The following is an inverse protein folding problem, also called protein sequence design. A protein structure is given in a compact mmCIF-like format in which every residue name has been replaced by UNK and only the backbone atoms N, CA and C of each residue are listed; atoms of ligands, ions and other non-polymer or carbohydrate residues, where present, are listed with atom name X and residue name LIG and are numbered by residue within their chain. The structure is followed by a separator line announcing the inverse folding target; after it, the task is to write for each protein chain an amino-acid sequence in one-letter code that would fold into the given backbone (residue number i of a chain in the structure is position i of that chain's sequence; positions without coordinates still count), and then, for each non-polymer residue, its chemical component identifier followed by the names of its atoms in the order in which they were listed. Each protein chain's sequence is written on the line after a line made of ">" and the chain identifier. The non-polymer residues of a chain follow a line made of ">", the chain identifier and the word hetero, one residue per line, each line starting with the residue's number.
data_IF_666959829411
#
_entry.id   IF_666959829411
#
_cell.length_a   1.000
_cell.length_b   1.000
_cell.length_c   1.000
_cell.angle_alpha   90.00
_cell.angle_beta   90.00
_cell.angle_gamma   90.00
#
_symmetry.space_group_name_H-M   'P 1'
#
loop_
_entity.id
_entity.type
_entity.pdbx_description
1 polymer ?
#
# COMPACT_ATOMS: atom_id res chain seq x y z
N UNK A 1 23.75 30.35 41.29
CA UNK A 1 22.63 29.43 41.44
C UNK A 1 22.22 29.12 40.41
N UNK A 2 22.88 28.66 39.26
CA UNK A 2 22.33 28.05 37.91
C UNK A 2 22.56 26.59 37.87
N UNK A 3 23.40 26.31 38.39
CA UNK A 3 24.69 24.91 38.16
C UNK A 3 23.90 23.75 38.86
N UNK A 4 23.27 23.91 39.88
CA UNK A 4 22.70 22.48 40.74
C UNK A 4 21.03 22.11 40.37
N UNK A 5 20.54 22.47 39.19
CA UNK A 5 19.65 21.87 38.64
C UNK A 5 19.78 20.31 38.03
N UNK A 6 20.77 19.94 37.30
CA UNK A 6 21.42 19.20 35.82
C UNK A 6 21.31 17.67 37.25
N UNK A 7 21.61 17.52 38.69
CA UNK A 7 22.00 16.45 38.88
C UNK A 7 20.84 15.72 39.72
N UNK A 8 19.81 16.23 39.85
CA UNK A 8 18.29 15.23 40.74
C UNK A 8 17.50 14.70 39.61
N UNK A 9 17.43 14.65 38.30
CA UNK A 9 16.95 13.23 37.26
C UNK A 9 17.77 12.50 36.68
N UNK A 10 19.06 12.13 37.26
CA UNK A 10 20.21 11.06 37.00
C UNK A 10 19.37 9.80 37.58
N UNK A 11 18.62 9.78 38.69
CA UNK A 11 18.19 8.55 39.76
C UNK A 11 17.59 7.75 39.61
N UNK A 12 16.09 7.78 38.73
CA UNK A 12 14.97 7.59 38.49
C UNK A 12 14.44 6.07 36.96
N UNK A 13 15.74 6.15 36.48
CA UNK A 13 15.37 5.08 35.50
C UNK A 13 16.15 3.47 35.44
N UNK A 14 16.49 3.27 36.61
CA UNK A 14 17.24 2.07 36.95
C UNK A 14 16.62 1.26 37.75
N UNK A 15 14.85 0.80 37.32
CA UNK A 15 14.33 -0.28 37.99
C UNK A 15 13.08 -0.96 37.05
N UNK A 16 13.58 -0.48 35.68
CA UNK A 16 12.82 -1.27 34.60
C UNK A 16 13.01 -2.44 33.58
N UNK A 17 14.41 -3.11 33.95
CA UNK A 17 15.23 -3.87 33.09
C UNK A 17 15.38 -5.35 33.59
N UNK A 18 14.68 -5.64 34.27
CA UNK A 18 14.71 -6.94 35.25
C UNK A 18 13.50 -7.82 34.34
N UNK A 19 14.02 -9.10 33.74
CA UNK A 19 13.28 -9.83 33.32
C UNK A 19 12.97 -10.28 31.72
N UNK A 20 14.12 -10.82 30.72
CA UNK A 20 13.95 -11.49 29.67
C UNK A 20 13.95 -12.67 30.36
N UNK A 21 13.04 -13.39 30.36
CA UNK A 21 12.41 -14.60 30.50
C UNK A 21 12.20 -15.77 29.83
N UNK A 22 12.74 -16.46 28.36
CA UNK A 22 12.33 -17.54 28.00
C UNK A 22 12.00 -18.83 28.30
N UNK A 23 11.52 -19.62 27.05
CA UNK A 23 11.47 -21.04 27.40
C UNK A 23 10.23 -21.84 27.97
N UNK A 24 9.03 -21.99 26.90
CA UNK A 24 8.66 -23.16 26.12
C UNK A 24 8.38 -24.25 26.79
N UNK A 25 7.30 -24.80 26.21
CA UNK A 25 7.43 -26.60 26.56
C UNK A 25 5.73 -26.42 26.67
N UNK A 26 5.03 -27.11 25.26
CA UNK A 26 3.43 -28.50 26.33
C UNK A 26 2.78 -28.70 24.85
N UNK A 27 3.51 -29.10 24.35
CA UNK A 27 2.08 -29.89 23.70
C UNK A 27 0.33 -29.49 22.97
N UNK A 28 0.47 -29.37 22.01
CA UNK A 28 -0.80 -29.54 21.19
C UNK A 28 -0.60 -30.23 19.61
N UNK A 29 -0.34 -31.11 19.18
CA UNK A 29 -0.22 -31.57 17.97
C UNK A 29 -1.32 -31.79 17.58
N UNK A 30 -2.43 -31.40 16.94
CA UNK A 30 -3.19 -31.43 16.43
C UNK A 30 -2.78 -32.21 15.05
N UNK A 31 -2.93 -33.44 14.55
CA UNK A 31 -2.72 -34.59 13.54
C UNK A 31 -4.21 -34.20 12.61
N UNK A 32 -3.71 -33.78 11.40
CA UNK A 32 -5.20 -33.30 10.29
C UNK A 32 -4.72 -34.75 9.36
N UNK A 33 -5.53 -35.02 9.77
CA UNK A 33 -5.89 -37.10 8.60
C UNK A 33 -6.22 -36.34 7.68
N UNK A 34 -5.92 -36.07 6.55
CA UNK A 34 -6.53 -36.29 5.32
C UNK A 34 -7.09 -37.16 5.20
N UNK A 35 -8.22 -37.33 5.38
CA UNK A 35 -9.16 -38.38 4.65
C UNK A 35 -9.84 -38.30 3.12
N UNK A 36 -9.20 -39.10 2.10
CA UNK A 36 -10.11 -39.44 0.95
C UNK A 36 -9.33 -38.04 -0.27
N UNK A 37 -8.31 -38.66 -0.67
CA UNK A 37 -8.14 -38.42 -1.87
C UNK A 37 -9.09 -39.10 -3.15
N UNK A 38 -10.12 -38.62 -4.01
CA UNK A 38 -10.43 -39.22 -4.39
C UNK A 38 -9.72 -38.50 -5.80
N UNK A 39 -9.24 -39.62 -6.84
CA UNK A 39 -9.17 -39.37 -8.21
C UNK A 39 -9.72 -39.03 -9.38
N UNK A 40 -9.77 -37.40 -9.54
CA UNK A 40 -10.77 -37.17 -10.82
C UNK A 40 -10.25 -36.83 -11.68
N UNK A 41 -10.79 -37.95 -12.39
CA UNK A 41 -10.76 -37.81 -14.31
C UNK A 41 -9.67 -36.43 -14.71
N UNK A 42 -9.19 -37.68 -15.63
CA UNK A 42 -8.12 -37.23 -17.31
C UNK A 42 -8.74 -35.82 -17.84
N UNK A 43 -7.78 -34.76 -17.81
CA UNK A 43 -7.82 -33.64 -19.17
C UNK A 43 -8.56 -34.16 -20.25
N UNK A 44 -8.96 -33.80 -21.19
CA UNK A 44 -9.07 -33.79 -22.52
C UNK A 44 -7.83 -33.13 -23.05
N UNK A 45 -7.11 -34.12 -24.23
CA UNK A 45 -6.20 -33.53 -24.80
C UNK A 45 -6.45 -32.68 -26.08
N UNK A 46 -5.96 -31.05 -26.01
CA UNK A 46 -6.01 -30.43 -26.95
C UNK A 46 -5.26 -30.80 -28.03
N UNK A 47 -6.35 -31.20 -29.30
CA UNK A 47 -5.90 -30.80 -30.88
C UNK A 47 -5.17 -29.63 -31.19
N UNK A 48 -3.43 -30.57 -31.98
CA UNK A 48 -3.01 -28.56 -32.71
C UNK A 48 -3.75 -28.88 -34.08
N UNK A 49 -4.02 -27.93 -34.01
CA UNK A 49 -4.53 -27.02 -35.76
C UNK A 49 -4.08 -25.57 -35.79
N UNK A 50 -3.36 -25.58 -36.45
CA UNK A 50 -2.96 -24.44 -37.48
C UNK A 50 -2.74 -23.03 -37.27
N UNK A 51 -1.55 -22.54 -37.08
CA UNK A 51 -1.37 -21.26 -37.75
C UNK A 51 -1.84 -20.97 -39.04
N UNK A 52 -2.14 -19.89 -39.36
CA UNK A 52 -1.70 -19.06 -40.67
C UNK A 52 -1.37 -17.32 -40.21
N UNK A 53 -0.26 -16.54 -40.20
CA UNK A 53 0.08 -15.40 -39.96
C UNK A 53 -0.83 -14.39 -40.78
N UNK A 54 -0.36 -13.39 -40.04
CA UNK A 54 -0.24 -11.53 -41.09
C UNK A 54 -1.59 -10.98 -40.56
N UNK A 55 -1.25 -10.13 -39.37
CA UNK A 55 -1.40 -8.43 -39.77
C UNK A 55 -1.15 -7.73 -38.62
N UNK A 56 0.48 -6.79 -38.81
CA UNK A 56 0.79 -5.79 -37.94
C UNK A 56 -0.46 -4.70 -38.21
N UNK A 57 -0.94 -4.05 -37.44
CA UNK A 57 -1.49 -2.65 -37.33
C UNK A 57 -0.34 -2.16 -35.74
N UNK A 58 0.54 -0.85 -36.70
CA UNK A 58 1.14 -0.55 -35.90
C UNK A 58 0.60 0.28 -35.50
N UNK A 59 0.65 0.94 -33.81
CA UNK A 59 -0.18 2.60 -33.12
C UNK A 59 0.65 3.09 -33.23
N UNK A 60 0.32 4.28 -33.69
CA UNK A 60 0.56 5.56 -33.76
C UNK A 60 1.11 5.94 -32.05
N UNK A 61 2.24 5.90 -32.15
CA UNK A 61 3.23 6.47 -31.07
C UNK A 61 2.31 8.13 -30.61
N UNK A 62 1.34 8.19 -29.92
CA UNK A 62 1.36 9.28 -28.96
C UNK A 62 1.42 9.87 -27.54
N UNK A 63 2.83 9.95 -28.36
CA UNK A 63 3.94 10.69 -26.79
C UNK A 63 3.32 11.65 -26.52
N UNK A 64 2.01 11.59 -25.29
CA UNK A 64 1.60 12.57 -24.91
C UNK A 64 2.62 13.33 -23.68
N UNK A 65 3.33 14.46 -24.59
CA UNK A 65 3.98 15.27 -23.20
C UNK A 65 3.35 15.55 -21.91
N UNK A 66 3.75 14.96 -20.56
CA UNK A 66 3.07 15.99 -19.65
C UNK A 66 3.10 17.27 -19.62
N UNK A 67 2.05 17.52 -20.25
CA UNK A 67 1.20 19.48 -19.85
C UNK A 67 1.37 19.87 -18.43
N UNK A 68 1.73 21.08 -18.59
CA UNK A 68 2.16 21.49 -16.78
C UNK A 68 0.62 22.22 -16.61
N UNK A 69 0.30 21.46 -15.75
CA UNK A 69 -1.36 21.81 -15.06
C UNK A 69 -1.16 23.09 -15.11
N UNK A 70 -1.90 23.35 -16.08
CA UNK A 70 -2.68 25.17 -16.15
C UNK A 70 -3.67 25.35 -14.68
N UNK A 71 -3.34 26.32 -13.73
CA UNK A 71 -4.29 26.42 -12.62
C UNK A 71 -5.65 27.82 -13.34
N UNK A 72 -6.45 26.58 -12.81
CA UNK A 72 -7.83 27.67 -12.92
C UNK A 72 -8.78 27.06 -13.79
N UNK A 73 -9.29 25.78 -14.06
CA UNK A 73 -10.48 25.01 -14.67
C UNK A 73 -11.19 24.68 -13.22
N UNK A 74 -12.76 24.84 -13.32
CA UNK A 74 -13.23 23.95 -12.41
C UNK A 74 -13.13 22.74 -12.34
N UNK A 75 -12.34 22.50 -10.84
CA UNK A 75 -12.26 20.88 -10.95
C UNK A 75 -13.75 20.05 -11.12
N UNK A 76 -13.40 19.41 -11.76
CA UNK A 76 -14.73 18.22 -11.68
C UNK A 76 -14.63 17.57 -10.07
N UNK A 77 -16.22 18.09 -9.52
CA UNK A 77 -16.44 17.54 -8.26
C UNK A 77 -15.92 16.05 -7.65
N UNK A 78 -15.74 15.74 -6.72
CA UNK A 78 -15.61 14.19 -6.50
C UNK A 78 -17.12 13.17 -6.53
N UNK A 79 -16.65 12.15 -7.64
CA UNK A 79 -17.43 11.57 -7.63
C UNK A 79 -18.56 11.13 -6.76
N UNK A 80 -19.86 10.62 -6.27
CA UNK A 80 -20.88 9.73 -5.49
C UNK A 80 -19.37 9.22 -4.41
N UNK A 81 -19.53 9.55 -3.28
CA UNK A 81 -18.36 8.95 -2.24
C UNK A 81 -17.32 8.94 -2.56
N UNK A 82 -16.40 9.86 -2.88
CA UNK A 82 -15.10 10.38 -3.02
C UNK A 82 -14.86 10.87 -1.92
N UNK A 83 -13.99 10.72 -1.67
CA UNK A 83 -13.43 11.97 -0.47
C UNK A 83 -11.99 12.30 -1.01
N UNK A 84 -11.40 13.70 -0.33
CA UNK A 84 -10.38 14.08 -0.48
C UNK A 84 -9.53 13.93 0.94
N UNK A 85 -8.07 13.86 0.94
CA UNK A 85 -7.29 13.51 1.74
C UNK A 85 -6.20 14.98 2.03
N UNK A 86 -5.58 15.45 1.99
CA UNK A 86 -4.54 16.40 2.12
C UNK A 86 -3.48 16.52 3.79
N UNK A 87 -2.22 16.11 3.08
CA UNK A 87 -1.16 16.68 4.28
C UNK A 87 0.21 15.81 3.50
N UNK A 88 1.04 15.47 4.55
CA UNK A 88 2.15 14.65 3.46
C UNK A 88 2.48 13.23 3.63
N UNK A 89 2.37 12.58 2.67
CA UNK A 89 3.08 11.38 2.25
C UNK A 89 4.21 10.61 2.73
N UNK A 90 3.35 9.68 3.82
CA UNK A 90 4.73 9.24 4.52
C UNK A 90 5.06 7.90 3.98
N UNK A 91 6.24 7.28 3.82
CA UNK A 91 6.42 5.91 3.56
C UNK A 91 5.65 4.61 4.68
N UNK A 92 5.61 4.17 3.40
CA UNK A 92 4.93 2.49 4.60
C UNK A 92 6.34 1.97 4.93
N UNK A 93 6.35 0.53 5.57
CA UNK A 93 6.95 -0.45 5.97
C UNK A 93 7.50 -1.30 4.85
N UNK A 94 7.02 -1.22 3.46
CA UNK A 94 7.20 -2.12 2.94
C UNK A 94 7.61 -1.35 1.44
N UNK A 95 8.43 -1.76 1.10
CA UNK A 95 9.38 -0.91 -0.26
C UNK A 95 7.87 -0.51 -1.30
N UNK A 96 8.24 1.25 -1.63
CA UNK A 96 6.70 1.54 -2.91
C UNK A 96 5.26 1.40 -1.56
N UNK A 97 5.28 1.08 -0.72
CA UNK A 97 4.14 1.23 -0.18
C UNK A 97 4.08 3.15 0.31
N UNK A 98 2.74 3.92 0.36
CA UNK A 98 2.91 5.20 0.81
C UNK A 98 1.34 5.59 1.21
N UNK A 99 1.81 5.97 2.58
CA UNK A 99 0.65 6.44 3.25
C UNK A 99 0.14 7.80 3.37
N UNK A 100 -1.27 8.28 3.77
CA UNK A 100 -1.49 9.86 3.94
C UNK A 100 -2.40 9.92 4.93
N UNK A 101 -2.09 10.18 5.94
CA UNK A 101 -3.44 10.19 7.21
C UNK A 101 -3.55 8.88 7.79
N UNK A 102 -2.94 7.73 7.90
CA UNK A 102 -3.20 6.36 7.70
C UNK A 102 -3.82 5.48 7.11
N UNK A 103 -3.82 5.93 5.78
CA UNK A 103 -4.88 5.65 4.66
C UNK A 103 -3.28 5.05 3.72
N UNK A 104 -3.67 3.71 3.08
CA UNK A 104 -2.81 3.70 2.19
C UNK A 104 -3.25 3.55 0.79
N UNK A 105 -2.12 4.56 -0.17
CA UNK A 105 -2.64 5.06 -1.46
C UNK A 105 -2.50 3.84 -2.70
N UNK A 106 -3.44 3.44 -2.84
CA UNK A 106 -3.28 2.84 -3.97
C UNK A 106 -3.48 3.69 -5.73
N UNK A 107 -2.65 2.75 -6.57
CA UNK A 107 -2.76 3.83 -7.35
C UNK A 107 -1.86 5.15 -7.40
N UNK A 108 -2.23 5.95 -8.58
CA UNK A 108 -1.78 7.74 -8.63
C UNK A 108 -0.47 7.46 -9.32
N UNK A 109 -0.71 8.88 -9.54
CA UNK A 109 0.97 9.55 -10.46
C UNK A 109 1.93 9.09 -9.24
N UNK A 110 2.80 8.86 -9.23
CA UNK A 110 4.14 8.42 -8.38
C UNK A 110 5.13 9.84 -8.24
N UNK A 111 5.14 10.36 -9.09
CA UNK A 111 5.68 11.46 -9.30
C UNK A 111 5.50 12.39 -8.35
N UNK A 112 4.04 12.39 -7.92
CA UNK A 112 3.50 13.65 -7.35
C UNK A 112 3.06 12.59 -5.74
N UNK A 113 2.93 11.52 -5.51
CA UNK A 113 3.01 10.50 -4.18
C UNK A 113 4.03 9.95 -3.90
N UNK A 114 5.51 10.77 -3.86
CA UNK A 114 6.45 10.51 -2.93
C UNK A 114 6.41 10.77 -1.97
N UNK A 115 7.18 10.09 -0.72
CA UNK A 115 7.21 10.07 0.85
C UNK A 115 8.30 11.87 1.31
N UNK A 116 7.45 12.19 1.90
CA UNK A 116 7.95 14.14 2.07
C UNK A 116 6.83 14.62 1.20
N UNK A 117 6.41 14.74 -0.03
CA UNK A 117 5.48 15.75 -0.60
C UNK A 117 4.12 16.13 0.33
N UNK A 118 3.88 16.96 0.00
CA UNK A 118 2.50 17.87 0.46
C UNK A 118 2.06 17.68 -0.76
N UNK A 119 0.60 16.93 -0.40
CA UNK A 119 -0.12 16.77 -1.56
C UNK A 119 -1.95 17.04 -1.19
N UNK A 120 -3.17 16.92 -2.08
CA UNK A 120 -3.79 16.81 -1.76
C UNK A 120 -4.47 15.61 -2.95
N UNK A 121 -5.45 14.73 -2.45
CA UNK A 121 -5.32 13.20 -2.66
C UNK A 121 -7.18 13.26 -2.81
N UNK A 122 -7.90 12.96 -4.17
CA UNK A 122 -9.12 12.60 -4.07
C UNK A 122 -9.14 10.76 -4.64
N UNK A 123 -9.79 10.27 -4.22
CA UNK A 123 -10.30 9.06 -4.05
C UNK A 123 -11.54 8.35 -3.62
N UNK A 124 -11.28 6.82 -3.31
CA UNK A 124 -12.34 6.44 -1.89
C UNK A 124 -11.63 5.24 -1.31
N UNK A 125 -12.10 4.98 -0.21
CA UNK A 125 -11.83 4.35 0.78
C UNK A 125 -12.36 3.04 0.54
N UNK A 126 -11.70 1.78 0.85
CA UNK A 126 -11.59 0.63 0.30
C UNK A 126 -11.24 -0.48 0.96
N UNK A 127 -11.91 -0.67 2.31
CA UNK A 127 -11.33 -1.43 3.85
C UNK A 127 -11.09 -2.93 3.37
N UNK A 128 -12.25 -3.07 2.44
CA UNK A 128 -12.04 -4.47 2.36
C UNK A 128 -11.24 -5.66 0.90
N UNK A 129 -10.44 -4.06 0.43
CA UNK A 129 -9.38 -4.26 -0.94
C UNK A 129 -8.19 -5.23 0.03
N UNK A 130 -7.82 -6.33 -1.26
CA UNK A 130 -6.37 -6.91 -0.83
C UNK A 130 -5.27 -6.51 -1.02
N UNK A 131 -4.47 -6.28 -0.41
CA UNK A 131 -3.13 -5.56 -0.27
C UNK A 131 -2.03 -5.96 -0.27
N UNK A 132 -0.77 -5.73 -0.62
CA UNK A 132 0.11 -6.74 -0.27
C UNK A 132 0.95 -5.85 0.69
N UNK A 133 0.64 -4.21 0.71
CA UNK A 133 1.35 -3.27 2.25
C UNK A 133 0.13 -3.55 3.53
N UNK A 134 0.89 -3.96 4.13
CA UNK A 134 0.05 -4.63 5.36
C UNK A 134 -0.10 -3.40 6.36
N UNK A 135 0.04 -2.56 6.22
CA UNK A 135 -0.95 -1.01 6.73
C UNK A 135 -1.76 -0.40 6.14
N UNK A 136 -2.56 0.80 6.65
CA UNK A 136 -3.52 1.26 6.64
C UNK A 136 -4.61 0.96 6.09
N UNK A 137 -5.62 1.59 5.83
CA UNK A 137 -6.61 1.36 5.08
C UNK A 137 -6.72 2.09 3.42
N UNK A 138 -6.93 0.84 2.95
CA UNK A 138 -6.96 0.92 1.13
C UNK A 138 -7.30 2.06 0.90
N UNK A 139 -7.05 3.48 0.06
CA UNK A 139 -7.10 4.29 -0.56
C UNK A 139 -7.11 4.04 -2.12
N UNK A 140 -7.99 3.76 -2.81
CA UNK A 140 -7.73 4.07 -3.97
C UNK A 140 -8.29 5.66 -4.84
N UNK A 141 -7.13 6.09 -5.52
CA UNK A 141 -6.44 7.30 -5.88
C UNK A 141 -7.20 7.37 -7.14
N UNK A 142 -8.08 8.60 -7.39
CA UNK A 142 -8.70 9.16 -8.56
C UNK A 142 -7.94 10.28 -9.01
N UNK A 143 -7.35 10.95 -8.29
CA UNK A 143 -7.06 12.57 -8.49
C UNK A 143 -5.94 12.60 -7.22
N UNK A 144 -4.56 13.04 -7.82
CA UNK A 144 -3.46 13.92 -6.97
C UNK A 144 -2.89 14.69 -7.60
N UNK A 145 -2.62 15.61 -6.48
CA UNK A 145 -1.40 16.77 -7.19
C UNK A 145 -0.81 17.53 -5.57
N UNK A 146 0.59 18.41 -6.38
CA UNK A 146 1.20 18.80 -4.83
C UNK A 146 0.42 19.77 -4.59
N UNK A 147 0.67 19.97 -3.45
CA UNK A 147 -0.66 21.30 -2.79
C UNK A 147 0.69 22.21 -2.69
#
# INVERSE_FOLDING_TARGET
>A
MRTLRLAVSALAVCVALSACGSQDAGGGTPTPTPTGAQPVTSPPTPDPTASPSTADPTPPASSKTPRAPKPGGPSTPPGVGATTLSGTVQGGVEPGCVLLDGYLLIGGPRDVLTPGAQVEVTGRVEPGMMTTCQQGTPFVVSAAHRS
#
